data_IF_075604613388
#
_entry.id   IF_075604613388
#
_cell.length_a   1.000
_cell.length_b   1.000
_cell.length_c   1.000
_cell.angle_alpha   90.00
_cell.angle_beta   90.00
_cell.angle_gamma   90.00
#
_symmetry.space_group_name_H-M   'P 1'
#
loop_
_entity.id
_entity.type
_entity.pdbx_description
1 polymer ?
#
# COMPACT_ATOMS: atom_id res chain seq x y z
N UNK A 1 14.36 18.78 -4.98
CA UNK A 1 14.00 17.73 -3.75
C UNK A 1 14.14 16.62 -3.94
N UNK A 2 14.36 15.36 -3.46
CA UNK A 2 14.24 13.96 -3.51
C UNK A 2 13.27 13.54 -3.69
N UNK A 3 12.55 12.45 -4.63
CA UNK A 3 12.09 11.82 -4.76
C UNK A 3 12.41 9.80 -4.64
N UNK A 4 11.77 9.46 -3.58
CA UNK A 4 12.39 7.80 -3.63
C UNK A 4 11.51 7.26 -4.19
N UNK A 5 11.47 5.74 -4.55
CA UNK A 5 10.36 5.07 -5.12
C UNK A 5 11.24 3.90 -4.35
N UNK A 6 9.82 2.76 -3.96
CA UNK A 6 9.93 1.34 -3.69
C UNK A 6 9.20 0.85 -4.12
N UNK A 7 9.94 -0.18 -4.73
CA UNK A 7 9.03 -1.11 -6.02
C UNK A 7 8.86 -2.61 -5.55
N UNK A 8 7.62 -2.62 -4.81
CA UNK A 8 7.39 -3.90 -4.09
C UNK A 8 7.08 -5.17 -4.84
N UNK A 9 7.46 -4.73 -6.24
CA UNK A 9 7.51 -5.75 -7.06
C UNK A 9 9.56 -6.47 -6.77
N UNK A 10 10.31 -5.57 -6.49
CA UNK A 10 11.59 -5.78 -6.13
C UNK A 10 11.76 -7.03 -4.96
N UNK A 11 10.24 -7.03 -4.24
CA UNK A 11 10.38 -7.60 -2.74
C UNK A 11 9.73 -9.24 -3.27
N UNK A 12 10.02 -10.10 -2.23
CA UNK A 12 9.03 -11.09 -1.72
C UNK A 12 7.93 -10.78 -1.34
N UNK A 13 6.26 -11.23 -1.30
CA UNK A 13 5.22 -11.22 -1.51
C UNK A 13 5.03 -11.02 0.16
N UNK A 14 5.84 -11.47 1.13
CA UNK A 14 6.00 -11.56 2.74
C UNK A 14 7.15 -10.99 3.62
N UNK A 15 7.76 -10.37 2.74
CA UNK A 15 9.08 -9.74 3.03
C UNK A 15 9.00 -8.92 4.40
N UNK A 16 9.26 -9.52 5.17
CA UNK A 16 8.81 -9.15 7.12
C UNK A 16 9.37 -7.53 6.54
N UNK A 17 10.71 -7.12 6.17
CA UNK A 17 10.99 -5.80 6.12
C UNK A 17 9.45 -4.97 5.60
N UNK A 18 9.16 -5.00 4.31
CA UNK A 18 8.06 -4.59 3.13
C UNK A 18 6.87 -4.48 4.72
N UNK A 19 6.56 -5.51 5.21
CA UNK A 19 5.04 -5.66 6.40
C UNK A 19 5.34 -4.44 7.76
N UNK A 20 7.04 -5.02 7.83
CA UNK A 20 7.08 -3.98 9.04
C UNK A 20 6.97 -2.40 8.72
N UNK A 21 7.75 -2.09 7.82
CA UNK A 21 7.87 -0.50 7.29
C UNK A 21 6.11 -0.36 6.68
N UNK A 22 5.39 -0.88 6.45
CA UNK A 22 4.31 -0.71 5.64
C UNK A 22 3.28 -0.52 7.11
N UNK A 23 3.17 -1.13 7.66
CA UNK A 23 2.44 -0.93 9.42
C UNK A 23 3.05 0.37 10.24
N UNK A 24 4.35 0.50 9.89
CA UNK A 24 5.11 1.51 10.57
C UNK A 24 4.78 2.87 10.01
N UNK A 25 4.11 3.25 9.17
CA UNK A 25 3.41 4.01 8.65
C UNK A 25 1.55 4.46 8.91
N UNK A 26 1.48 3.04 9.35
CA UNK A 26 -0.14 3.22 9.33
C UNK A 26 -0.76 2.61 8.72
N UNK A 27 -0.61 1.48 7.55
CA UNK A 27 -0.76 0.81 6.50
C UNK A 27 -0.76 -0.45 6.09
N UNK A 28 -2.07 -1.20 5.62
CA UNK A 28 -2.00 -2.62 6.05
C UNK A 28 -1.22 -3.14 5.03
N UNK A 29 -0.54 -4.00 4.85
CA UNK A 29 0.40 -4.68 3.67
C UNK A 29 -0.27 -5.32 2.96
N UNK A 30 -1.25 -5.91 4.06
CA UNK A 30 -2.72 -7.02 2.68
C UNK A 30 -3.17 -6.01 2.08
N UNK A 31 -3.50 -5.09 1.95
CA UNK A 31 -4.17 -4.15 1.38
C UNK A 31 -3.42 -3.27 0.21
N UNK A 32 -2.37 -4.04 -0.09
CA UNK A 32 -1.75 -3.10 -0.90
C UNK A 32 -1.42 -4.34 -2.47
N UNK A 33 -1.48 -3.78 -3.35
CA UNK A 33 -1.31 -4.80 -4.38
C UNK A 33 -0.16 -5.04 -4.80
N UNK A 34 -0.17 -6.59 -5.33
CA UNK A 34 1.36 -6.96 -5.86
C UNK A 34 1.49 -6.06 -6.98
N UNK A 35 2.90 -5.82 -7.24
CA UNK A 35 3.59 -4.94 -8.39
C UNK A 35 3.27 -3.52 -8.52
N UNK A 36 2.91 -3.13 -6.87
CA UNK A 36 2.81 -1.70 -6.65
C UNK A 36 4.08 -1.42 -6.58
N UNK A 37 3.82 0.47 -6.18
CA UNK A 37 5.22 1.32 -5.56
C UNK A 37 4.63 2.02 -4.99
N UNK A 38 5.46 2.49 -3.70
CA UNK A 38 5.45 3.25 -2.92
C UNK A 38 6.40 4.31 -3.61
N UNK A 39 5.97 6.02 -3.39
CA UNK A 39 6.69 7.01 -3.76
C UNK A 39 6.86 7.37 -2.20
N UNK A 40 7.84 8.65 -1.99
CA UNK A 40 8.10 8.91 -0.97
C UNK A 40 8.86 10.31 -1.60
N UNK A 41 8.03 11.43 -1.09
CA UNK A 41 8.19 13.39 -1.60
C UNK A 41 7.72 13.93 -0.51
N UNK A 42 8.85 15.10 -0.34
CA UNK A 42 8.07 15.55 0.74
C UNK A 42 7.83 15.19 2.26
N UNK A 43 7.90 14.37 2.58
CA UNK A 43 8.20 13.68 3.74
C UNK A 43 6.77 12.99 3.97
N UNK A 44 6.06 12.61 2.44
CA UNK A 44 4.77 12.18 2.48
C UNK A 44 5.32 10.40 1.93
N UNK A 45 4.22 9.94 2.32
CA UNK A 45 4.47 8.38 1.57
C UNK A 45 2.82 8.32 0.90
N UNK A 46 2.91 8.21 -0.57
CA UNK A 46 2.36 7.47 -1.19
C UNK A 46 2.18 6.32 -1.64
N UNK A 47 0.84 5.53 -1.70
CA UNK A 47 0.84 4.27 -2.28
C UNK A 47 -0.89 3.68 -2.84
N UNK A 48 -0.40 2.53 -3.63
CA UNK A 48 -1.88 2.38 -4.11
C UNK A 48 -1.79 1.01 -2.76
N UNK A 49 -3.77 1.27 -2.89
CA UNK A 49 -4.69 0.67 -2.02
C UNK A 49 -5.62 0.24 -2.89
N UNK A 50 -6.06 -1.33 -2.91
CA UNK A 50 -7.18 -1.92 -3.03
C UNK A 50 -8.65 -0.92 -2.54
N UNK A 51 -9.61 -0.99 -3.45
CA UNK A 51 -11.11 0.14 -2.81
C UNK A 51 -11.48 -1.34 -1.97
N UNK A 52 -11.78 -0.91 -0.53
CA UNK A 52 -12.69 -1.93 0.13
C UNK A 52 -14.46 -1.71 0.19
N UNK A 53 -15.20 -2.23 -0.01
CA UNK A 53 -16.66 -2.23 0.44
C UNK A 53 -16.97 -3.27 1.55
N UNK A 54 -18.07 -2.57 2.34
CA UNK A 54 -18.67 -3.08 3.11
C UNK A 54 -19.96 -3.34 2.48
N UNK A 55 -20.49 -4.24 2.22
CA UNK A 55 -22.12 -4.15 1.46
C UNK A 55 -22.88 -4.71 2.72
N UNK A 56 -22.69 -5.47 3.92
CA UNK A 56 -23.64 -5.94 4.53
C UNK A 56 -22.79 -5.38 6.41
N UNK A 57 -23.54 -4.96 6.91
CA UNK A 57 -23.42 -4.39 8.06
C UNK A 57 -22.63 -5.44 8.98
N UNK A 58 -21.55 -5.70 9.87
CA UNK A 58 -20.73 -6.52 10.72
C UNK A 58 -20.19 -7.10 9.54
N UNK A 59 -20.31 -7.25 8.24
CA UNK A 59 -18.93 -8.54 7.61
C UNK A 59 -18.33 -7.98 7.36
N UNK A 60 -16.76 -8.37 6.81
CA UNK A 60 -15.58 -8.01 6.30
C UNK A 60 -16.11 -7.40 5.00
N UNK A 61 -14.91 -6.18 5.04
CA UNK A 61 -14.90 -5.53 3.80
C UNK A 61 -14.57 -6.41 2.83
N UNK A 62 -15.13 -5.85 1.54
CA UNK A 62 -14.07 -6.91 0.47
C UNK A 62 -13.94 -6.19 -0.69
N UNK A 63 -12.99 -6.48 -1.49
CA UNK A 63 -12.19 -5.86 -3.28
C UNK A 63 -13.61 -5.10 -3.69
N UNK A 64 -13.50 -4.25 -4.05
CA UNK A 64 -14.66 -3.70 -5.29
C UNK A 64 -13.93 -3.94 -6.44
N UNK A 65 -14.84 -4.77 -7.41
CA UNK A 65 -14.61 -4.77 -8.66
C UNK A 65 -14.84 -2.84 -9.56
N UNK A 66 -13.64 -3.26 -10.56
CA UNK A 66 -13.09 -2.30 -11.37
C UNK A 66 -15.01 -2.11 -12.67
N UNK A 67 -15.11 -0.80 -12.91
CA UNK A 67 -16.28 -0.68 -13.71
C UNK A 67 -15.79 -1.67 -15.26
N UNK A 68 -15.08 -1.92 -15.24
CA UNK A 68 -15.10 -2.82 -16.80
C UNK A 68 -15.17 -4.47 -16.69
N UNK A 69 -15.03 -4.59 -15.13
CA UNK A 69 -15.22 -6.21 -14.56
C UNK A 69 -13.61 -6.52 -14.74
N UNK A 70 -12.84 -5.93 -14.94
CA UNK A 70 -11.70 -7.06 -15.08
C UNK A 70 -10.72 -6.13 -14.14
N UNK A 71 -10.78 -7.33 -12.98
CA UNK A 71 -9.97 -6.83 -11.87
C UNK A 71 -10.73 -5.77 -10.70
N UNK A 72 -10.00 -5.85 -9.14
CA UNK A 72 -10.13 -4.75 -8.23
C UNK A 72 -9.77 -3.38 -8.78
N UNK A 73 -10.63 -2.65 -8.42
CA UNK A 73 -10.74 -1.15 -7.91
C UNK A 73 -9.27 -0.53 -7.28
N UNK A 74 -8.23 -0.11 -7.63
CA UNK A 74 -7.23 0.57 -6.94
C UNK A 74 -7.35 2.36 -6.49
N UNK A 75 -7.46 2.76 -5.42
CA UNK A 75 -6.98 3.99 -5.07
C UNK A 75 -5.43 4.43 -4.51
N UNK A 76 -4.68 5.64 -4.49
CA UNK A 76 -3.67 6.01 -3.99
C UNK A 76 -3.89 6.78 -2.77
N UNK A 77 -3.44 6.45 -1.95
CA UNK A 77 -3.24 7.46 -0.68
C UNK A 77 -2.38 7.73 -0.31
N UNK A 78 -1.95 9.10 0.12
CA UNK A 78 -1.06 9.70 0.80
C UNK A 78 -1.04 10.04 2.13
N UNK A 79 -0.29 9.66 2.95
CA UNK A 79 -0.23 9.37 4.48
C UNK A 79 1.26 10.05 4.58
N UNK A 80 1.65 10.75 5.96
CA UNK A 80 2.68 11.05 6.34
C UNK A 80 3.51 9.80 6.68
N UNK A 81 4.38 10.33 6.05
CA UNK A 81 6.12 9.42 6.41
C UNK A 81 6.59 9.71 7.77
N UNK A 82 5.87 8.05 8.49
CA UNK A 82 6.48 8.13 9.77
C UNK A 82 7.50 7.42 9.71
N UNK A 83 7.93 6.44 9.32
CA UNK A 83 8.79 5.69 9.53
C UNK A 83 9.91 5.75 7.87
N UNK A 84 11.36 6.12 7.96
CA UNK A 84 11.60 6.12 6.81
C UNK A 84 12.04 4.21 6.50
N UNK A 85 11.90 3.74 5.29
CA UNK A 85 12.40 2.57 4.30
C UNK A 85 13.39 1.98 5.10
N UNK A 86 15.10 2.71 5.17
CA UNK A 86 16.26 2.54 5.50
C UNK A 86 16.07 1.63 6.59
N UNK A 87 15.21 2.63 7.92
CA UNK A 87 15.12 1.61 9.27
C UNK A 87 14.65 0.19 9.37
N UNK A 88 14.19 0.11 7.90
CA UNK A 88 13.55 -1.46 7.91
C UNK A 88 14.10 -2.28 7.63
N UNK A 89 15.85 -2.03 7.14
CA UNK A 89 16.70 -2.43 5.82
C UNK A 89 16.21 -2.17 4.47
N UNK A 90 15.28 -1.07 3.39
CA UNK A 90 14.76 -1.36 2.57
C UNK A 90 15.62 -0.03 1.60
#
# INVERSE_FOLDING_TARGET
>A
MTKRIIDFEAYEMADPRIMAWTEANGLDPHNIPLKSIAVIEDGQLSITEWVLEQTVPGAPPHKTLADDGNGYKRTQRTVPLLSAPEDHGL
#
